data_IF_602347591949
#
_entry.id   IF_602347591949
#
_cell.length_a   1.000
_cell.length_b   1.000
_cell.length_c   1.000
_cell.angle_alpha   90.00
_cell.angle_beta   90.00
_cell.angle_gamma   90.00
#
_symmetry.space_group_name_H-M   'P 1'
#
loop_
_entity.id
_entity.type
_entity.pdbx_description
1 polymer ?
#
# COMPACT_ATOMS: atom_id res chain seq x y z
N UNK A 1 -13.70 5.03 -8.31
CA UNK A 1 -12.77 3.77 -7.27
C UNK A 1 -13.11 2.72 -7.65
N UNK A 2 -12.02 2.26 -7.45
CA UNK A 2 -11.81 0.73 -7.42
C UNK A 2 -10.88 -0.07 -6.33
N UNK A 3 -10.78 -0.74 -5.79
CA UNK A 3 -9.71 -1.04 -4.79
C UNK A 3 -8.67 -2.09 -4.41
N UNK A 4 -7.20 -2.31 -4.43
CA UNK A 4 -6.79 -3.38 -4.72
C UNK A 4 -7.02 -4.01 -2.73
N UNK A 5 -7.19 -5.29 -2.78
CA UNK A 5 -7.35 -5.87 -1.64
C UNK A 5 -6.05 -6.59 -1.49
N UNK A 6 -5.71 -6.44 -0.09
CA UNK A 6 -4.34 -7.63 0.34
C UNK A 6 -4.93 -9.61 0.23
N UNK A 7 -3.83 -9.96 -0.37
CA UNK A 7 -4.21 -11.37 -0.54
C UNK A 7 -3.89 -12.14 1.04
N UNK A 8 -5.01 -13.36 1.55
CA UNK A 8 -5.01 -13.93 2.60
C UNK A 8 -4.18 -14.55 3.05
N UNK A 9 -3.09 -15.20 2.40
CA UNK A 9 -1.85 -15.95 2.41
C UNK A 9 -0.95 -14.61 3.23
N UNK A 10 -0.67 -13.28 2.47
CA UNK A 10 -0.13 -12.48 3.51
C UNK A 10 -0.22 -11.58 4.65
N UNK A 11 -1.66 -11.42 4.53
CA UNK A 11 -2.43 -11.40 5.76
C UNK A 11 -2.79 -12.01 6.73
N UNK A 12 -2.52 -13.68 6.55
CA UNK A 12 -2.29 -14.62 7.75
C UNK A 12 -0.62 -14.88 8.30
N UNK A 13 0.40 -14.61 7.40
CA UNK A 13 1.56 -14.62 7.68
C UNK A 13 2.12 -13.33 8.76
N UNK A 14 0.94 -11.94 8.45
CA UNK A 14 1.13 -10.63 9.14
C UNK A 14 0.32 -11.01 10.52
N UNK A 15 -0.74 -11.31 10.53
CA UNK A 15 -1.36 -12.17 11.56
C UNK A 15 -0.55 -12.93 12.47
N UNK A 16 -0.08 -14.07 11.93
CA UNK A 16 1.35 -14.72 13.01
C UNK A 16 2.31 -13.89 13.77
N UNK A 17 2.77 -13.54 12.75
CA UNK A 17 3.78 -12.52 13.09
C UNK A 17 3.64 -11.32 13.91
N UNK A 18 2.49 -11.31 14.34
CA UNK A 18 1.96 -9.77 14.85
C UNK A 18 1.56 -10.36 16.50
N UNK A 19 1.19 -11.90 16.55
CA UNK A 19 1.56 -12.70 17.53
C UNK A 19 2.80 -12.97 18.08
N UNK A 20 3.82 -13.58 17.59
CA UNK A 20 5.22 -13.55 17.75
C UNK A 20 5.76 -12.16 18.33
N UNK A 21 5.40 -11.16 17.91
CA UNK A 21 5.66 -9.94 18.44
C UNK A 21 5.16 -9.44 19.80
N UNK A 22 4.07 -9.66 20.03
CA UNK A 22 3.34 -9.58 21.20
C UNK A 22 3.94 -10.77 22.54
N UNK A 23 4.29 -11.81 22.28
CA UNK A 23 4.77 -12.74 22.97
C UNK A 23 6.20 -12.05 23.00
N UNK A 24 7.26 -11.60 21.91
CA UNK A 24 8.63 -10.92 22.06
C UNK A 24 8.48 -9.74 23.24
N UNK A 25 7.23 -9.10 22.60
CA UNK A 25 7.22 -7.89 23.92
C UNK A 25 6.91 -8.01 25.18
N UNK A 26 6.28 -8.76 25.46
CA UNK A 26 6.40 -9.39 27.32
C UNK A 26 7.34 -9.91 27.58
N UNK A 27 7.95 -11.34 26.66
CA UNK A 27 9.37 -11.76 27.24
C UNK A 27 10.35 -10.39 27.21
N UNK A 28 10.46 -10.03 26.58
CA UNK A 28 11.28 -8.07 26.07
C UNK A 28 11.74 -7.86 27.81
N UNK A 29 9.95 -7.14 27.99
CA UNK A 29 9.44 -6.52 29.34
C UNK A 29 10.23 -7.18 30.44
N UNK A 30 9.76 -8.69 30.70
CA UNK A 30 10.74 -9.62 32.12
C UNK A 30 12.31 -9.70 31.82
N UNK A 31 12.35 -9.97 30.62
CA UNK A 31 14.40 -9.45 30.55
C UNK A 31 14.75 -8.80 31.25
N UNK A 32 13.94 -7.54 30.44
CA UNK A 32 14.67 -5.77 30.51
C UNK A 32 14.42 -5.64 31.84
N UNK A 33 13.89 -5.70 32.44
CA UNK A 33 13.84 -5.42 33.89
C UNK A 33 14.23 -6.35 34.98
N UNK A 34 15.11 -7.42 34.18
CA UNK A 34 15.68 -8.09 35.17
C UNK A 34 17.34 -7.65 34.94
N UNK A 35 17.54 -7.26 33.73
CA UNK A 35 19.08 -6.66 33.52
C UNK A 35 19.29 -4.39 33.76
N UNK A 36 17.90 -4.10 34.01
CA UNK A 36 17.88 -2.79 34.26
C UNK A 36 17.53 -2.63 36.03
N UNK A 37 17.30 -3.55 36.62
CA UNK A 37 17.12 -3.25 38.03
C UNK A 37 18.46 -2.50 39.07
N UNK A 38 19.68 -3.13 38.46
CA UNK A 38 20.80 -2.55 39.07
C UNK A 38 21.39 -1.54 37.84
N UNK A 39 20.61 -1.08 37.12
CA UNK A 39 21.88 -0.07 36.15
C UNK A 39 21.97 1.31 36.84
N UNK A 40 23.38 1.84 36.92
CA UNK A 40 23.94 3.09 37.58
C UNK A 40 23.36 4.04 36.80
N UNK A 41 22.22 3.96 35.56
CA UNK A 41 22.44 5.06 34.41
C UNK A 41 21.07 5.27 35.05
N UNK A 42 21.11 6.97 35.59
CA UNK A 42 19.71 7.50 35.55
C UNK A 42 18.48 7.14 34.81
N UNK A 43 17.20 6.74 35.49
CA UNK A 43 16.18 6.75 34.34
C UNK A 43 16.37 4.95 33.43
N UNK A 44 17.34 4.38 33.40
CA UNK A 44 17.10 2.64 32.86
C UNK A 44 15.99 2.23 33.37
N UNK A 45 15.51 2.32 34.63
CA UNK A 45 14.34 1.39 34.66
C UNK A 45 13.11 1.97 34.15
N UNK A 46 12.96 2.81 33.47
CA UNK A 46 11.70 3.23 32.43
C UNK A 46 12.03 2.53 30.74
N UNK A 47 13.52 1.83 31.10
CA UNK A 47 13.44 1.09 29.38
C UNK A 47 12.87 -0.03 29.27
N UNK A 48 12.19 -0.63 30.39
CA UNK A 48 11.16 -2.18 30.29
C UNK A 48 9.84 -1.56 29.81
N UNK A 49 9.85 -0.44 30.01
CA UNK A 49 8.34 -0.58 29.24
C UNK A 49 8.20 -0.03 27.67
N UNK A 50 9.23 0.25 27.58
CA UNK A 50 9.01 0.25 25.61
C UNK A 50 8.69 -0.90 25.34
N UNK A 51 8.28 -2.07 26.13
CA UNK A 51 8.04 -3.46 25.49
C UNK A 51 6.03 -3.19 25.46
N UNK A 52 5.71 -2.18 26.09
CA UNK A 52 4.30 -1.82 26.37
C UNK A 52 3.91 -1.47 25.00
N UNK A 53 4.92 -0.27 24.38
CA UNK A 53 4.87 0.61 23.00
C UNK A 53 4.79 -1.21 21.58
N UNK A 54 5.94 -1.61 21.97
CA UNK A 54 5.87 -3.22 21.10
C UNK A 54 4.82 -4.01 21.28
N UNK A 55 3.97 -4.05 22.51
CA UNK A 55 2.67 -4.70 22.44
C UNK A 55 1.60 -4.30 21.72
N UNK A 56 1.37 -3.08 22.13
CA UNK A 56 0.37 -2.03 21.71
C UNK A 56 0.53 -2.20 19.80
N UNK A 57 1.90 -2.54 19.37
CA UNK A 57 1.58 -2.45 18.01
C UNK A 57 1.36 -3.52 17.19
N UNK A 58 1.85 -4.69 18.05
CA UNK A 58 1.63 -6.02 17.70
C UNK A 58 -0.08 -5.91 17.91
N UNK A 59 -0.56 -5.59 18.55
CA UNK A 59 -2.45 -5.41 18.89
C UNK A 59 -2.46 -5.49 17.39
N UNK A 60 -2.46 -3.71 17.56
CA UNK A 60 -2.79 -3.22 16.25
C UNK A 60 -2.80 -3.85 14.91
N UNK A 61 -1.59 -4.23 14.76
CA UNK A 61 -1.39 -5.33 13.69
C UNK A 61 -1.99 -6.74 13.37
N UNK A 62 -2.07 -7.35 14.68
CA UNK A 62 -2.95 -8.49 14.95
C UNK A 62 -4.61 -8.20 14.23
N UNK A 63 -4.90 -6.96 14.86
CA UNK A 63 -6.37 -6.98 14.63
C UNK A 63 -6.88 -6.70 12.70
N UNK A 64 -5.72 -6.11 12.67
CA UNK A 64 -5.75 -5.27 11.03
C UNK A 64 -5.79 -6.76 10.50
N UNK A 65 -4.36 -7.45 10.58
CA UNK A 65 -4.14 -8.80 9.70
C UNK A 65 -5.22 -10.07 10.05
N UNK A 66 -5.37 -10.19 11.10
CA UNK A 66 -6.69 -10.56 11.18
C UNK A 66 -7.76 -10.33 10.67
N UNK A 67 -8.66 -9.18 10.29
CA UNK A 67 -9.65 -8.75 10.27
C UNK A 67 -9.36 -9.24 8.33
N UNK A 68 -8.24 -8.58 7.51
CA UNK A 68 -7.91 -9.54 6.42
C UNK A 68 -8.06 -10.57 6.03
N UNK A 69 -7.41 -11.23 6.90
CA UNK A 69 -7.25 -12.49 6.68
C UNK A 69 -8.70 -13.23 6.68
N UNK A 70 -9.51 -13.35 7.67
CA UNK A 70 -10.68 -13.63 7.54
C UNK A 70 -12.15 -13.07 7.38
N UNK A 71 -12.07 -11.66 6.66
CA UNK A 71 -13.23 -11.04 6.55
C UNK A 71 -13.51 -11.06 5.42
N UNK A 72 -14.92 -11.12 5.14
CA UNK A 72 -15.38 -10.27 3.84
C UNK A 72 -15.14 -9.61 3.05
N UNK A 73 -15.60 -8.38 4.07
CA UNK A 73 -15.06 -7.10 3.60
C UNK A 73 -13.34 -6.70 4.18
N UNK A 74 -12.25 -6.39 3.18
CA UNK A 74 -11.13 -6.41 3.93
C UNK A 74 -10.57 -4.65 3.39
N UNK A 75 -9.83 -4.30 4.13
CA UNK A 75 -9.04 -3.03 3.92
C UNK A 75 -8.41 -2.87 2.53
N UNK A 76 -8.52 -1.77 1.86
CA UNK A 76 -8.05 -1.92 0.67
C UNK A 76 -6.53 -1.34 1.40
N UNK A 77 -5.39 -1.84 -0.16
CA UNK A 77 -3.83 -1.45 0.05
C UNK A 77 -3.78 -0.50 -0.60
N UNK A 78 -4.61 -0.04 -1.63
CA UNK A 78 -4.12 0.87 -2.48
C UNK A 78 -5.71 1.70 -3.18
N UNK A 79 -6.24 2.69 -3.37
CA UNK A 79 -7.46 2.75 -3.83
C UNK A 79 -6.85 3.46 -5.38
N UNK A 80 -7.46 2.79 -6.36
CA UNK A 80 -7.37 2.99 -7.81
C UNK A 80 -8.70 4.36 -8.53
N UNK A 81 -7.80 5.29 -8.27
CA UNK A 81 -8.66 6.49 -8.91
C UNK A 81 -8.48 6.80 -10.22
N UNK A 82 -9.65 6.99 -11.46
CA UNK A 82 -9.70 6.97 -12.54
C UNK A 82 -9.53 8.95 -12.78
N UNK A 83 -8.71 9.11 -13.88
CA UNK A 83 -8.71 10.38 -14.31
C UNK A 83 -9.82 11.64 -14.15
N UNK A 84 -10.73 11.23 -14.11
CA UNK A 84 -11.75 11.89 -14.38
C UNK A 84 -12.43 12.42 -12.49
N UNK A 85 -11.92 11.30 -11.75
CA UNK A 85 -11.60 11.79 -10.32
C UNK A 85 -10.87 12.33 -9.56
N UNK A 86 -10.01 12.20 -9.88
CA UNK A 86 -8.50 12.70 -9.13
C UNK A 86 -7.40 12.57 -10.54
N UNK A 87 -6.34 14.04 -11.00
CA UNK A 87 -5.75 14.17 -11.85
C UNK A 87 -4.14 13.51 -11.81
N UNK A 88 -3.30 12.67 -12.15
CA UNK A 88 -2.42 12.63 -11.68
C UNK A 88 -1.22 13.39 -12.37
N UNK A 89 -0.46 13.86 -11.66
CA UNK A 89 0.39 15.15 -12.05
C UNK A 89 1.60 14.62 -12.64
N UNK A 90 1.92 13.43 -12.51
CA UNK A 90 2.95 12.56 -13.18
C UNK A 90 2.56 12.38 -15.21
N UNK A 91 1.38 11.99 -14.70
CA UNK A 91 0.57 12.27 -16.45
C UNK A 91 0.69 13.34 -16.55
N UNK A 92 0.58 14.65 -16.36
CA UNK A 92 0.27 15.68 -17.09
C UNK A 92 2.18 15.84 -17.34
N UNK A 93 3.49 15.44 -16.73
CA UNK A 93 4.02 15.54 -17.00
C UNK A 93 5.08 15.00 -18.01
N UNK A 94 4.44 13.64 -18.25
CA UNK A 94 5.36 12.06 -18.83
C UNK A 94 3.98 11.83 -19.57
N UNK A 95 2.46 11.78 -19.61
CA UNK A 95 1.64 11.27 -20.17
C UNK A 95 2.11 11.29 -21.75
N UNK A 96 1.61 10.16 -22.41
CA UNK A 96 1.49 10.72 -23.96
C UNK A 96 0.19 11.47 -24.46
N UNK A 97 0.28 12.83 -24.73
CA UNK A 97 -0.81 13.59 -24.97
C UNK A 97 -1.25 12.94 -26.48
N UNK A 98 -0.62 11.81 -26.78
CA UNK A 98 -1.06 11.19 -27.96
C UNK A 98 -2.66 10.34 -28.22
N UNK A 99 -3.47 11.19 -28.03
CA UNK A 99 -5.06 11.14 -28.69
C UNK A 99 -4.01 10.85 -30.47
N UNK A 100 -3.96 9.58 -30.65
CA UNK A 100 -3.31 8.40 -31.76
C UNK A 100 -4.93 8.69 -32.26
N UNK A 101 -5.26 9.31 -32.90
CA UNK A 101 -6.15 9.00 -33.96
C UNK A 101 -5.63 8.31 -35.54
N UNK A 102 -7.09 7.22 -34.99
CA UNK A 102 -6.39 5.90 -36.38
C UNK A 102 -7.19 6.26 -37.62
N UNK A 103 -6.77 6.10 -38.41
CA UNK A 103 -7.43 6.10 -40.06
C UNK A 103 -8.64 4.80 -40.29
N UNK A 104 -9.99 5.18 -39.95
CA UNK A 104 -10.96 4.25 -39.80
C UNK A 104 -11.13 3.01 -41.15
N UNK A 105 -10.43 3.68 -41.97
CA UNK A 105 -10.43 3.02 -43.36
C UNK A 105 -9.05 1.79 -43.90
N UNK A 106 -8.09 2.63 -43.18
CA UNK A 106 -6.59 2.24 -43.38
C UNK A 106 -6.07 1.51 -42.27
N UNK A 107 -6.21 1.91 -41.19
CA UNK A 107 -5.27 1.97 -39.81
C UNK A 107 -3.97 2.52 -39.88
N UNK A 108 -3.62 3.27 -40.81
CA UNK A 108 -2.66 4.69 -40.36
C UNK A 108 -2.78 5.47 -39.26
N UNK A 109 -1.82 5.81 -38.71
CA UNK A 109 -1.50 6.84 -37.82
C UNK A 109 -1.77 8.07 -37.59
N UNK A 110 -2.78 9.11 -36.70
CA UNK A 110 -2.74 10.53 -37.77
C UNK A 110 -2.70 11.06 -36.26
N UNK A 111 -1.50 12.15 -36.50
CA UNK A 111 -1.05 13.10 -34.96
C UNK A 111 -1.50 14.36 -35.13
N UNK A 112 -2.14 14.54 -36.11
CA UNK A 112 -2.66 16.22 -36.37
C UNK A 112 -3.95 16.15 -36.84
N UNK A 113 -4.92 17.10 -36.20
CA UNK A 113 -6.49 17.12 -37.32
C UNK A 113 -6.98 17.40 -38.78
N UNK A 114 -6.22 16.14 -39.09
CA UNK A 114 -6.37 16.23 -40.98
C UNK A 114 -8.12 15.81 -41.54
N UNK A 115 -8.34 16.56 -42.32
CA UNK A 115 -9.93 16.34 -42.70
C UNK A 115 -9.44 15.22 -43.49
N UNK A 116 -8.36 14.84 -44.24
CA UNK A 116 -8.26 13.75 -44.60
C UNK A 116 -7.21 12.81 -44.47
N UNK A 117 -7.13 11.52 -44.41
CA UNK A 117 -6.07 10.68 -44.65
C UNK A 117 -4.61 11.26 -45.27
N UNK A 118 -3.95 11.00 -45.12
CA UNK A 118 -2.73 11.87 -45.55
C UNK A 118 -2.08 9.94 -46.43
N UNK A 119 -2.46 8.98 -46.03
CA UNK A 119 -1.95 7.46 -46.83
C UNK A 119 -3.00 6.78 -47.94
N UNK A 120 -4.49 7.50 -47.39
CA UNK A 120 -5.50 6.53 -47.87
C UNK A 120 -6.23 7.98 -48.61
N UNK A 121 -6.31 8.79 -48.33
CA UNK A 121 -7.12 9.99 -49.19
C UNK A 121 -8.53 10.67 -48.47
N UNK A 122 -9.11 8.91 -47.94
CA UNK A 122 -10.05 9.24 -46.94
C UNK A 122 -10.36 10.35 -46.18
N UNK A 123 -12.09 10.41 -46.48
CA UNK A 123 -12.38 12.04 -44.57
C UNK A 123 -11.84 11.04 -43.29
N UNK A 124 -11.59 12.00 -42.47
CA UNK A 124 -11.45 11.03 -41.21
C UNK A 124 -12.67 11.46 -40.04
#
# INVERSE_FOLDING_TARGET
MKSIKPGRGPSMQGFIGSIATILFGIFWMFMTFSITKESPIAGAQIFPFFGLIIIGIGIFQAVYHYKNATGKERMSIVDIVDEHEEKDPLNELFGCSDKEKYCSSCGTNIQANFRFCPSCGKEL
#
